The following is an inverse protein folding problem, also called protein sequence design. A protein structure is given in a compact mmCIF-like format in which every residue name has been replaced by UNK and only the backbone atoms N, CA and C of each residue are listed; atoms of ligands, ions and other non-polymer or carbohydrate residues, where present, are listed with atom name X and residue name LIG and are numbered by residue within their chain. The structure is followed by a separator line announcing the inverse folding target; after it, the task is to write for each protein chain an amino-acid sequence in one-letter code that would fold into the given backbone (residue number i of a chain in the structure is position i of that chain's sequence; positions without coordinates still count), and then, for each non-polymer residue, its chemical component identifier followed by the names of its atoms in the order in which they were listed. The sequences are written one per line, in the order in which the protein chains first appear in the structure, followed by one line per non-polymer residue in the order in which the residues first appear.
data_IF_487918460917
#
_entry.id   IF_487918460917
#
_cell.length_a   1.000
_cell.length_b   1.000
_cell.length_c   1.000
_cell.angle_alpha   90.00
_cell.angle_beta   90.00
_cell.angle_gamma   90.00
#
_symmetry.space_group_name_H-M   'P 1'
#
loop_
_entity.id
_entity.type
_entity.pdbx_description
1 polymer ?
#
# COMPACT_ATOMS: atom_id res chain seq x y z
N UNK A 1 -12.97 25.30 -24.49
CA UNK A 1 -11.38 24.76 -25.13
C UNK A 1 -10.72 25.26 -23.76
N UNK A 2 -10.62 26.15 -23.49
CA UNK A 2 -10.25 26.72 -22.37
C UNK A 2 -9.70 25.56 -20.94
N UNK A 3 -11.08 25.11 -20.51
CA UNK A 3 -10.94 23.82 -19.73
C UNK A 3 -9.86 22.88 -19.36
N UNK A 4 -9.52 22.57 -20.81
CA UNK A 4 -8.62 21.08 -21.21
C UNK A 4 -7.20 21.93 -21.16
N UNK A 5 -7.15 22.87 -21.70
CA UNK A 5 -5.93 23.60 -21.02
C UNK A 5 -5.34 23.79 -19.99
N UNK A 6 -6.25 24.56 -18.88
CA UNK A 6 -6.15 24.66 -18.27
C UNK A 6 -5.48 23.42 -16.87
N UNK A 7 -6.33 22.47 -17.09
CA UNK A 7 -6.04 20.90 -16.88
C UNK A 7 -4.70 20.13 -17.14
N UNK A 8 -4.08 20.44 -18.30
CA UNK A 8 -3.07 19.98 -18.87
C UNK A 8 -1.87 20.91 -18.38
N UNK A 9 -1.83 22.03 -18.03
CA UNK A 9 -0.92 23.06 -17.58
C UNK A 9 -0.68 22.31 -15.99
N UNK A 10 -1.87 22.36 -15.49
CA UNK A 10 -2.04 21.88 -13.92
C UNK A 10 -1.18 20.40 -13.50
N UNK A 11 -1.40 19.46 -14.53
CA UNK A 11 -0.91 18.37 -14.60
C UNK A 11 0.49 18.62 -14.91
N UNK A 12 1.14 19.28 -15.88
CA UNK A 12 2.57 19.20 -16.17
C UNK A 12 3.30 20.34 -14.77
N UNK A 13 2.43 20.67 -14.36
CA UNK A 13 3.36 21.32 -12.72
C UNK A 13 3.26 20.60 -11.56
N UNK A 14 2.40 20.28 -11.50
CA UNK A 14 2.63 18.63 -10.94
C UNK A 14 3.58 18.03 -10.99
N UNK A 15 3.58 17.29 -12.33
CA UNK A 15 4.96 16.23 -12.51
C UNK A 15 6.13 17.22 -12.12
N UNK A 16 6.45 18.47 -12.51
CA UNK A 16 8.13 19.21 -12.61
C UNK A 16 8.35 19.56 -11.32
N UNK A 17 7.01 19.43 -10.26
CA UNK A 17 7.61 19.93 -8.61
C UNK A 17 7.46 18.32 -8.41
N UNK A 18 7.21 17.54 -8.69
CA UNK A 18 7.52 15.93 -8.33
C UNK A 18 8.84 15.43 -8.66
N UNK A 19 9.58 15.79 -9.56
CA UNK A 19 10.16 15.60 -10.53
C UNK A 19 11.75 16.01 -9.54
N UNK A 20 11.34 17.26 -9.54
CA UNK A 20 12.78 17.80 -8.46
C UNK A 20 12.70 17.42 -7.24
N UNK A 21 12.10 16.05 -6.99
CA UNK A 21 12.50 15.67 -5.72
C UNK A 21 11.46 16.64 -4.30
N UNK A 22 11.06 17.61 -4.51
CA UNK A 22 10.93 18.96 -3.29
C UNK A 22 9.56 18.12 -2.31
N UNK A 23 8.79 17.70 -3.42
CA UNK A 23 7.18 17.08 -2.44
C UNK A 23 6.82 15.87 -2.62
N UNK A 24 6.64 15.05 -1.62
CA UNK A 24 5.63 13.70 -2.31
C UNK A 24 4.54 13.97 -2.07
N UNK A 25 3.45 13.17 -2.74
CA UNK A 25 1.89 12.83 -3.22
C UNK A 25 1.11 13.95 -1.77
N UNK A 26 1.39 13.77 -0.55
CA UNK A 26 0.71 14.05 0.44
C UNK A 26 1.12 15.66 0.81
N UNK A 27 2.01 16.08 0.01
CA UNK A 27 2.73 17.43 0.33
C UNK A 27 2.09 18.25 -0.62
N UNK A 28 2.07 17.58 -2.46
CA UNK A 28 1.39 18.05 -3.35
C UNK A 28 0.38 18.24 -3.17
N UNK A 29 -0.57 17.35 -2.74
CA UNK A 29 -2.54 17.26 -2.41
C UNK A 29 -2.21 18.43 -1.47
N UNK A 30 -1.79 18.86 -0.69
CA UNK A 30 -2.45 20.18 0.14
C UNK A 30 -2.39 21.07 -0.42
N UNK A 31 -0.52 21.41 -1.21
CA UNK A 31 -0.67 22.64 -1.80
C UNK A 31 -1.35 22.89 -2.95
N UNK A 32 -2.13 21.97 -3.33
CA UNK A 32 -2.75 22.23 -4.63
C UNK A 32 -4.56 22.28 -4.65
N UNK A 33 -4.98 21.79 -3.36
CA UNK A 33 -6.39 22.47 -2.39
C UNK A 33 -6.68 20.88 -2.99
N UNK A 34 -5.97 19.73 -3.55
CA UNK A 34 -6.91 18.53 -4.08
C UNK A 34 -6.57 17.04 -3.10
N UNK A 35 -7.14 15.99 -3.61
CA UNK A 35 -6.87 14.65 -3.19
C UNK A 35 -5.54 14.20 -3.56
N UNK A 36 -5.03 13.24 -2.31
CA UNK A 36 -3.66 12.49 -2.82
C UNK A 36 -4.00 11.80 -3.98
N UNK A 37 -4.95 10.86 -3.91
CA UNK A 37 -5.27 10.22 -4.86
C UNK A 37 -5.30 11.06 -6.86
N UNK A 38 -6.02 12.13 -6.50
CA UNK A 38 -5.81 12.94 -7.96
C UNK A 38 -4.41 13.38 -8.20
N UNK A 39 -3.23 13.59 -7.13
CA UNK A 39 -2.14 14.19 -7.37
C UNK A 39 -1.23 12.31 -7.89
N UNK A 40 -1.99 11.34 -7.24
CA UNK A 40 -1.42 9.68 -7.60
C UNK A 40 -2.30 9.73 -9.34
N UNK A 41 -2.79 10.17 -9.51
CA UNK A 41 -3.07 9.75 -10.94
C UNK A 41 -2.36 10.68 -11.85
N UNK A 42 -2.76 11.91 -11.92
CA UNK A 42 -1.25 12.42 -12.83
C UNK A 42 -0.12 11.82 -13.19
N UNK A 43 0.39 11.48 -11.90
CA UNK A 43 1.97 11.34 -11.78
C UNK A 43 2.14 10.07 -12.54
N UNK A 44 0.92 9.46 -12.34
CA UNK A 44 0.98 7.56 -12.81
C UNK A 44 0.66 8.02 -14.69
N UNK A 45 -0.08 8.29 -14.39
CA UNK A 45 -0.66 8.92 -16.17
C UNK A 45 0.02 9.12 -16.89
N UNK A 46 1.47 9.56 -16.47
CA UNK A 46 2.05 9.99 -17.78
C UNK A 46 3.39 9.06 -17.67
N UNK A 47 3.56 8.26 -16.79
CA UNK A 47 4.26 7.05 -17.27
C UNK A 47 3.81 5.45 -18.26
N UNK A 48 2.44 5.99 -18.52
CA UNK A 48 1.93 4.89 -19.33
C UNK A 48 2.79 5.28 -20.97
N UNK A 49 3.54 6.47 -21.17
CA UNK A 49 3.98 6.20 -22.39
C UNK A 49 5.60 6.20 -22.41
N UNK A 50 6.32 6.20 -21.14
CA UNK A 50 7.60 6.23 -20.93
C UNK A 50 7.48 4.38 -20.15
N UNK A 51 8.21 3.70 -21.53
CA UNK A 51 8.43 2.45 -21.36
C UNK A 51 9.80 3.00 -20.14
N UNK A 52 9.34 2.88 -18.92
CA UNK A 52 10.43 2.83 -18.05
C UNK A 52 10.85 1.55 -17.96
N UNK A 53 12.29 0.99 -18.98
CA UNK A 53 12.24 -0.36 -19.25
C UNK A 53 12.77 -0.22 -18.01
N UNK A 54 12.48 -1.06 -16.88
CA UNK A 54 12.79 -1.30 -15.15
C UNK A 54 13.60 -2.94 -15.79
N UNK A 55 14.87 -2.04 -15.77
CA UNK A 55 15.95 -3.28 -16.48
C UNK A 55 16.08 -4.36 -15.47
N UNK A 56 14.92 -5.08 -14.89
CA UNK A 56 14.89 -6.28 -14.17
C UNK A 56 15.78 -6.71 -13.32
N UNK A 57 16.93 -7.30 -14.52
CA UNK A 57 18.38 -7.64 -14.17
C UNK A 57 19.20 -6.72 -12.87
N UNK A 58 19.18 -5.22 -12.98
CA UNK A 58 19.90 -4.10 -11.90
C UNK A 58 18.97 -4.14 -11.24
N UNK A 59 17.44 -4.11 -11.28
CA UNK A 59 16.45 -4.22 -9.64
C UNK A 59 17.12 -5.69 -9.04
N UNK A 60 17.07 -6.72 -9.58
CA UNK A 60 17.22 -8.19 -9.55
C UNK A 60 18.39 -8.45 -8.64
N UNK A 61 19.61 -6.77 -9.01
CA UNK A 61 21.10 -7.51 -8.55
C UNK A 61 21.33 -6.32 -7.46
N UNK A 62 20.38 -5.93 -7.23
CA UNK A 62 20.40 -5.23 -5.92
C UNK A 62 19.61 -5.04 -5.44
N UNK A 63 18.76 -6.13 -5.42
CA UNK A 63 17.83 -7.37 -4.63
C UNK A 63 18.82 -7.95 -3.76
N UNK A 64 19.50 -7.91 -3.23
CA UNK A 64 20.42 -8.69 -2.12
C UNK A 64 18.89 -9.29 -1.31
N UNK A 65 18.88 -10.84 -1.49
CA UNK A 65 18.00 -10.93 -0.41
C UNK A 65 18.81 -11.01 1.10
N UNK A 66 18.04 -10.24 1.99
CA UNK A 66 18.81 -11.16 3.44
C UNK A 66 17.84 -12.46 3.94
N UNK A 67 17.97 -13.14 2.71
CA UNK A 67 16.47 -14.24 2.79
C UNK A 67 16.46 -14.45 4.45
N UNK A 68 17.24 -14.58 5.06
CA UNK A 68 17.33 -15.27 6.54
C UNK A 68 16.79 -14.86 7.67
N UNK A 69 17.31 -13.57 7.49
CA UNK A 69 16.17 -12.42 8.55
C UNK A 69 14.56 -12.16 7.77
N UNK A 70 14.24 -12.23 6.65
CA UNK A 70 12.86 -11.66 6.25
C UNK A 70 11.87 -13.72 6.67
N UNK A 71 12.34 -14.58 5.90
CA UNK A 71 12.52 -15.84 6.11
C UNK A 71 11.66 -16.38 7.45
N UNK A 72 12.90 -15.85 8.72
CA UNK A 72 12.38 -16.10 10.08
C UNK A 72 11.22 -14.45 10.26
N UNK A 73 11.24 -13.87 9.98
CA UNK A 73 10.37 -12.89 10.26
C UNK A 73 8.83 -13.84 10.02
N UNK A 74 8.80 -14.02 8.61
CA UNK A 74 7.25 -15.07 7.77
C UNK A 74 7.07 -15.94 9.01
N UNK A 75 8.20 -16.70 9.68
CA UNK A 75 8.00 -18.00 10.02
C UNK A 75 7.33 -17.53 11.29
N UNK A 76 7.88 -16.91 11.96
CA UNK A 76 7.47 -16.07 12.80
C UNK A 76 5.81 -15.59 13.30
N UNK A 77 5.92 -14.93 12.10
CA UNK A 77 4.16 -14.53 12.03
C UNK A 77 3.62 -15.61 11.84
N UNK A 78 3.93 -16.76 10.91
CA UNK A 78 2.80 -17.71 10.54
C UNK A 78 2.88 -18.51 12.27
N UNK A 79 3.60 -18.41 13.01
CA UNK A 79 3.28 -18.71 14.02
C UNK A 79 2.35 -18.65 15.25
N UNK A 80 2.70 -16.72 15.03
CA UNK A 80 2.05 -16.33 15.97
C UNK A 80 0.37 -16.58 15.21
N UNK A 81 0.06 -16.27 14.35
CA UNK A 81 -0.90 -16.42 13.31
C UNK A 81 -1.79 -17.66 13.75
N UNK A 82 -1.18 -18.23 13.53
CA UNK A 82 -1.82 -20.39 14.24
C UNK A 82 -2.53 -20.20 15.51
N UNK A 83 -1.46 -19.84 16.40
CA UNK A 83 -1.74 -19.79 17.92
C UNK A 83 -2.67 -18.93 18.18
N UNK A 84 -2.65 -17.61 17.95
CA UNK A 84 -4.45 -16.64 17.76
C UNK A 84 -5.15 -17.36 17.46
N UNK A 85 -5.34 -17.76 15.89
CA UNK A 85 -6.27 -18.66 15.79
C UNK A 85 -7.18 -19.39 16.85
N UNK A 86 -6.62 -20.80 17.18
CA UNK A 86 -6.74 -21.27 17.85
C UNK A 86 -7.19 -20.99 19.44
N UNK A 87 -7.13 -19.90 19.58
CA UNK A 87 -7.10 -19.10 21.19
C UNK A 87 -8.99 -18.48 20.70
N UNK A 88 -8.57 -17.97 19.69
CA UNK A 88 -10.13 -17.91 18.93
C UNK A 88 -11.25 -18.91 19.18
N UNK A 89 -10.70 -20.41 18.32
CA UNK A 89 -11.24 -21.53 18.24
C UNK A 89 -11.84 -21.69 19.75
N UNK A 90 -10.94 -21.89 20.38
CA UNK A 90 -11.17 -22.21 21.81
C UNK A 90 -12.47 -21.53 22.56
N UNK A 91 -12.12 -19.72 22.21
CA UNK A 91 -13.26 -18.69 23.01
C UNK A 91 -14.23 -19.00 22.88
N UNK A 92 -14.64 -19.20 21.06
CA UNK A 92 -15.75 -19.56 20.51
C UNK A 92 -16.89 -20.89 21.43
N UNK A 93 -16.10 -22.27 21.28
CA UNK A 93 -16.42 -23.29 21.87
C UNK A 93 -16.73 -23.08 22.91
N UNK A 94 -16.46 -22.52 23.86
CA UNK A 94 -16.47 -21.77 24.84
C UNK A 94 -17.60 -20.91 25.19
N UNK A 95 -17.49 -20.03 24.27
CA UNK A 95 -18.80 -19.38 24.45
C UNK A 95 -20.20 -20.08 23.98
N UNK A 96 -20.04 -20.95 23.24
CA UNK A 96 -20.92 -21.70 22.68
C UNK A 96 -21.59 -23.00 24.40
N UNK A 97 -20.63 -23.38 24.58
CA UNK A 97 -21.08 -24.37 26.01
C UNK A 97 -21.56 -23.38 26.86
N UNK A 98 -21.45 -22.12 26.92
CA UNK A 98 -21.99 -21.58 28.21
C UNK A 98 -23.15 -20.95 27.63
N UNK A 99 -23.51 -20.73 26.60
CA UNK A 99 -24.98 -20.86 26.25
C UNK A 99 -25.76 -21.86 25.95
N UNK A 100 -25.05 -22.73 25.74
CA UNK A 100 -25.77 -24.41 25.78
C UNK A 100 -26.15 -24.39 27.21
N UNK A 101 -25.69 -24.23 28.14
CA UNK A 101 -25.84 -24.30 29.93
C UNK A 101 -26.86 -23.41 30.12
N UNK A 102 -26.53 -22.13 29.56
CA UNK A 102 -27.98 -21.26 29.96
C UNK A 102 -29.32 -21.78 29.25
N UNK A 103 -29.69 -22.50 28.39
CA UNK A 103 -30.84 -22.57 27.78
C UNK A 103 -30.85 -23.95 28.18
N UNK A 104 -30.78 -24.79 28.84
CA UNK A 104 -31.13 -25.94 29.88
C UNK A 104 -31.41 -25.80 31.14
N UNK A 105 -31.36 -24.56 31.44
CA UNK A 105 -31.53 -24.20 33.05
C UNK A 105 -33.24 -23.29 32.98
#
# INVERSE_FOLDING_TARGET
MERKQHDEQFKAQVRAEYLRGALGYKKLAKKYGVTRDVIRGILLAGRRGSTMKIDLEKELAVFKPSGDKELDHYKHACAYWMEYAKRLEQEIEKQQQDKKKFKCI
#
